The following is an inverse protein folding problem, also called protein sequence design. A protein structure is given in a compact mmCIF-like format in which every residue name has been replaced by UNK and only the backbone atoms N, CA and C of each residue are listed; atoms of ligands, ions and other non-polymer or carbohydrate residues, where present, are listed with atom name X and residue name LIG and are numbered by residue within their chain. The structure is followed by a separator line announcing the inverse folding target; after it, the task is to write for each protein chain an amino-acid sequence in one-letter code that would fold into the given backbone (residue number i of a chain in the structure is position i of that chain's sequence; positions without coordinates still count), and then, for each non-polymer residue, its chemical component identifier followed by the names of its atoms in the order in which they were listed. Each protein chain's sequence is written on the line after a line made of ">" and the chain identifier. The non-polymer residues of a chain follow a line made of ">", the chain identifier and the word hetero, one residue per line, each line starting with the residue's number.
data_IF_537417633346
#
_entry.id   IF_537417633346
#
_cell.length_a   1.000
_cell.length_b   1.000
_cell.length_c   1.000
_cell.angle_alpha   90.00
_cell.angle_beta   90.00
_cell.angle_gamma   90.00
#
_symmetry.space_group_name_H-M   'P 1'
#
loop_
_entity.id
_entity.type
_entity.pdbx_description
1 polymer ?
#
# COMPACT_ATOMS: atom_id res chain seq x y z
N UNK A 1 14.32 -0.50 1.71
CA UNK A 1 13.21 -0.92 2.10
C UNK A 1 12.82 -1.83 1.01
N UNK A 2 12.42 -3.03 1.15
CA UNK A 2 12.07 -4.43 0.11
C UNK A 2 11.01 -4.54 -0.05
N UNK A 3 10.01 -3.48 -0.58
CA UNK A 3 8.97 -3.46 -1.85
C UNK A 3 9.12 -3.87 -2.84
N UNK A 4 8.26 -5.09 -3.47
CA UNK A 4 8.63 -6.22 -4.48
C UNK A 4 7.49 -5.44 -5.86
N UNK A 5 8.11 -5.26 -7.19
CA UNK A 5 7.70 -4.30 -8.09
C UNK A 5 6.67 -5.21 -8.72
N UNK A 6 6.73 -6.22 -8.68
CA UNK A 6 5.28 -7.86 -8.86
C UNK A 6 5.36 -8.85 -7.74
N UNK A 7 4.22 -8.90 -8.15
CA UNK A 7 4.29 -10.31 -7.26
C UNK A 7 2.68 -11.10 -7.96
N UNK A 8 2.55 -12.74 -6.89
CA UNK A 8 0.99 -12.98 -7.23
C UNK A 8 0.27 -13.18 -6.42
N UNK A 9 -0.94 -13.08 -6.45
CA UNK A 9 -2.27 -13.39 -5.16
C UNK A 9 -3.09 -14.36 -6.15
N UNK A 10 -3.59 -15.58 -6.03
CA UNK A 10 -4.12 -16.68 -6.30
C UNK A 10 -3.91 -16.95 -7.94
N UNK A 11 -2.66 -16.50 -8.48
CA UNK A 11 -2.02 -16.62 -9.66
C UNK A 11 -2.24 -15.64 -10.61
N UNK A 12 -2.82 -14.29 -9.79
CA UNK A 12 -2.86 -12.85 -10.65
C UNK A 12 -1.57 -12.47 -10.25
N UNK A 13 -0.96 -12.00 -11.54
CA UNK A 13 0.53 -11.17 -11.79
C UNK A 13 -0.37 -9.35 -10.78
N UNK A 14 0.08 -8.90 -9.83
CA UNK A 14 -0.03 -7.88 -9.33
C UNK A 14 1.43 -6.99 -9.67
N UNK A 15 1.13 -5.67 -9.76
CA UNK A 15 2.41 -4.71 -10.37
C UNK A 15 1.89 -3.76 -8.88
N UNK A 16 3.24 -3.34 -8.71
CA UNK A 16 3.38 -2.64 -7.33
C UNK A 16 4.08 -1.34 -8.08
N UNK A 17 3.33 -0.13 -8.36
CA UNK A 17 3.96 1.28 -8.85
C UNK A 17 4.56 1.84 -7.31
N UNK A 18 5.76 2.56 -7.45
CA UNK A 18 5.79 4.17 -6.86
C UNK A 18 6.04 5.47 -7.68
N UNK A 19 5.04 6.08 -7.20
CA UNK A 19 4.92 7.45 -7.84
C UNK A 19 5.44 8.45 -7.16
N UNK A 20 5.52 9.30 -7.62
CA UNK A 20 6.04 10.59 -6.70
C UNK A 20 4.37 11.21 -6.10
N UNK A 21 3.43 11.60 -6.50
CA UNK A 21 2.02 11.77 -5.78
C UNK A 21 1.11 11.09 -6.74
N UNK A 22 0.05 10.70 -5.81
CA UNK A 22 -1.23 9.78 -6.52
C UNK A 22 -1.70 11.39 -6.71
N UNK A 23 -2.95 10.70 -7.88
CA UNK A 23 -4.11 12.02 -8.15
C UNK A 23 -5.01 12.52 -7.61
N UNK A 24 -5.34 11.33 -6.29
CA UNK A 24 -6.28 12.20 -5.00
C UNK A 24 -5.15 12.06 -3.86
N UNK A 25 -3.91 12.49 -3.98
CA UNK A 25 -3.02 13.36 -3.15
C UNK A 25 -3.11 11.89 -1.44
N UNK A 26 -3.85 10.91 -1.85
CA UNK A 26 -3.62 9.96 -0.92
C UNK A 26 -1.74 8.88 -0.74
N UNK A 27 -2.11 8.51 0.52
CA UNK A 27 -0.96 7.47 0.51
C UNK A 27 -0.43 6.20 -0.85
N UNK A 28 -1.23 6.07 -1.32
CA UNK A 28 -1.44 4.71 -1.74
C UNK A 28 -2.96 4.45 -2.12
N UNK A 29 -3.06 3.19 -3.28
CA UNK A 29 -4.48 2.84 -3.97
C UNK A 29 -3.78 1.46 -3.99
N UNK A 30 -5.46 0.40 -4.15
CA UNK A 30 -5.57 -0.51 -5.05
C UNK A 30 -6.47 -0.18 -6.30
N UNK A 31 -5.73 -0.82 -7.21
CA UNK A 31 -6.90 -1.25 -8.34
C UNK A 31 -7.05 -2.39 -8.94
N UNK A 32 -8.16 -2.75 -8.75
CA UNK A 32 -8.28 -4.27 -9.30
C UNK A 32 -8.78 -4.33 -10.98
N UNK A 33 -9.08 -3.21 -11.92
CA UNK A 33 -8.81 -3.05 -13.46
C UNK A 33 -7.64 -3.65 -13.60
N UNK A 34 -7.12 -3.02 -13.06
CA UNK A 34 -4.80 -3.19 -13.50
C UNK A 34 -4.20 -3.73 -12.38
N UNK A 35 -5.05 -4.13 -11.61
CA UNK A 35 -3.98 -5.13 -10.82
C UNK A 35 -3.07 -4.49 -10.20
N UNK A 36 -2.69 -2.94 -9.46
CA UNK A 36 -1.90 -2.51 -9.83
C UNK A 36 -1.99 -2.14 -8.08
N UNK A 37 -1.28 -2.18 -7.42
CA UNK A 37 -1.09 -1.33 -6.04
C UNK A 37 0.32 -0.24 -6.07
N UNK A 38 -0.56 1.55 -5.95
CA UNK A 38 0.23 2.49 -6.37
C UNK A 38 0.47 2.97 -5.05
N UNK A 39 1.85 3.45 -4.63
CA UNK A 39 2.32 3.87 -3.49
C UNK A 39 2.98 5.71 -3.98
N UNK A 40 2.54 6.47 -2.87
CA UNK A 40 3.09 7.60 -3.30
C UNK A 40 4.55 7.97 -2.38
N UNK A 41 5.16 8.97 -2.75
CA UNK A 41 6.47 9.59 -2.13
C UNK A 41 6.37 10.13 -1.58
N UNK A 42 5.31 10.81 -2.32
CA UNK A 42 5.13 12.38 -1.53
C UNK A 42 3.58 13.04 -1.78
N UNK A 43 3.41 13.83 -0.31
CA UNK A 43 1.94 14.13 -0.07
C UNK A 43 1.94 15.79 -0.40
N UNK A 44 1.17 16.02 -0.49
CA UNK A 44 0.29 17.80 -0.66
C UNK A 44 0.32 18.56 0.46
N UNK A 45 0.36 19.07 0.99
CA UNK A 45 0.08 19.49 2.56
C UNK A 45 -1.51 20.25 2.47
N UNK A 46 -1.64 20.71 3.20
CA UNK A 46 -3.27 21.61 3.15
C UNK A 46 -2.66 22.78 2.66
N UNK A 47 -1.16 23.37 3.40
CA UNK A 47 -0.92 24.67 3.40
C UNK A 47 -0.15 25.18 1.70
N UNK A 48 0.35 23.70 0.78
CA UNK A 48 0.50 23.70 -0.32
C UNK A 48 2.06 22.99 -0.34
N UNK A 49 2.45 22.89 0.74
CA UNK A 49 3.54 22.40 0.41
C UNK A 49 4.27 20.64 0.55
N UNK A 50 4.89 20.15 0.19
CA UNK A 50 5.09 19.00 -0.35
C UNK A 50 5.77 18.09 0.49
N UNK A 51 5.38 17.15 1.41
CA UNK A 51 6.29 16.48 2.61
C UNK A 51 6.46 15.11 1.63
N UNK A 52 7.71 14.70 1.85
CA UNK A 52 8.23 13.22 1.69
C UNK A 52 7.25 12.28 3.13
N UNK A 53 7.44 11.40 2.50
CA UNK A 53 6.40 9.86 2.98
C UNK A 53 7.82 9.12 3.47
N UNK A 54 8.22 8.83 5.13
CA UNK A 54 9.36 7.89 5.11
C UNK A 54 9.36 6.71 4.79
N UNK A 55 9.83 6.03 4.65
CA UNK A 55 10.16 4.17 4.03
C UNK A 55 8.99 3.52 5.05
N UNK A 56 9.10 3.92 6.45
CA UNK A 56 8.09 3.28 7.60
C UNK A 56 6.75 3.38 6.97
N UNK A 57 6.29 5.29 6.39
CA UNK A 57 4.51 5.48 5.78
C UNK A 57 4.67 4.71 4.52
N UNK A 58 5.37 4.36 3.62
CA UNK A 58 5.43 3.46 2.17
C UNK A 58 5.08 1.81 2.55
N UNK A 59 6.11 1.63 3.45
CA UNK A 59 6.00 0.16 3.95
C UNK A 59 4.43 0.20 4.06
N UNK A 60 3.86 0.61 4.89
CA UNK A 60 2.87 0.36 6.02
C UNK A 60 1.25 0.49 4.86
N UNK A 61 1.65 1.50 4.18
CA UNK A 61 0.23 1.40 2.93
C UNK A 61 0.85 0.54 2.07
N UNK A 62 1.97 -0.19 1.64
CA UNK A 62 1.71 -1.53 0.73
C UNK A 62 1.38 -2.55 1.69
N UNK A 63 1.65 -2.32 2.90
CA UNK A 63 0.23 -3.71 3.34
C UNK A 63 -0.67 -3.54 3.35
N UNK A 64 -0.98 -2.21 3.41
CA UNK A 64 -2.53 -1.86 3.50
C UNK A 64 -3.00 -2.12 2.63
N UNK A 65 -3.18 -2.04 1.37
CA UNK A 65 -3.01 -2.17 0.21
C UNK A 65 -3.21 -3.69 -0.74
N UNK A 66 -2.16 -4.12 -0.15
CA UNK A 66 -1.56 -5.39 -0.03
C UNK A 66 -2.92 -6.45 0.44
N UNK A 67 -3.28 -6.26 1.56
CA UNK A 67 -4.68 -6.51 2.18
C UNK A 67 -5.79 -6.16 1.70
N UNK A 68 -6.13 -5.16 0.87
CA UNK A 68 -7.30 -4.99 0.06
C UNK A 68 -7.36 -6.10 -1.69
N UNK A 69 -6.16 -5.95 -1.85
CA UNK A 69 -5.55 -6.90 -2.98
C UNK A 69 -6.42 -8.45 -2.66
N UNK A 70 -5.83 -8.59 -1.79
CA UNK A 70 -5.97 -9.97 -1.31
C UNK A 70 -7.45 -9.94 -1.07
N UNK A 71 -8.39 -9.24 -0.10
CA UNK A 71 -9.67 -9.25 0.29
C UNK A 71 -10.43 -9.30 -1.02
N UNK A 72 -10.31 -8.30 -1.90
CA UNK A 72 -11.04 -8.51 -3.31
C UNK A 72 -10.28 -9.84 -4.42
N UNK A 73 -9.33 -10.62 -4.16
CA UNK A 73 -9.50 -12.13 -4.76
C UNK A 73 -9.93 -12.81 -3.94
N UNK A 74 -10.32 -12.94 -2.59
CA UNK A 74 -10.49 -14.01 -1.70
C UNK A 74 -12.35 -13.68 -1.69
N UNK A 75 -12.97 -12.85 -2.19
CA UNK A 75 -14.32 -12.24 -2.11
C UNK A 75 -14.65 -11.61 -1.75
N UNK A 76 -13.94 -11.45 -0.16
CA UNK A 76 -14.29 -11.42 1.14
C UNK A 76 -14.76 -8.99 1.04
N UNK A 77 -15.14 -8.46 1.98
CA UNK A 77 -15.63 -7.45 1.91
C UNK A 77 -14.71 -6.73 2.43
N UNK A 78 -14.66 -5.28 1.81
CA UNK A 78 -13.34 -4.13 2.03
C UNK A 78 -13.85 -3.95 3.43
N UNK A 79 -12.05 -3.54 4.41
CA UNK A 79 -12.65 -3.22 5.42
C UNK A 79 -11.42 -2.86 5.67
N UNK A 80 -11.21 -1.36 6.15
CA UNK A 80 -10.37 -0.30 6.45
C UNK A 80 -9.72 -0.65 7.63
N UNK A 81 -10.80 -1.48 8.24
CA UNK A 81 -9.85 -1.33 9.82
C UNK A 81 -9.14 -2.34 9.77
N UNK A 82 -9.51 -3.80 9.30
CA UNK A 82 -8.82 -4.74 9.03
C UNK A 82 -7.29 -4.90 8.35
N UNK A 83 -7.75 -3.64 6.96
CA UNK A 83 -5.96 -3.25 6.92
C UNK A 83 -5.44 -2.68 7.43
N UNK A 84 -5.99 -1.40 8.09
CA UNK A 84 -4.92 -0.82 8.83
C UNK A 84 -4.26 -1.69 10.36
N UNK A 85 -5.02 -2.35 10.71
CA UNK A 85 -4.61 -3.47 11.73
C UNK A 85 -3.43 -4.38 10.87
N UNK A 86 -3.69 -5.06 9.89
CA UNK A 86 -2.82 -5.71 8.94
C UNK A 86 -1.57 -5.16 9.02
N UNK A 87 -1.47 -3.70 8.32
CA UNK A 87 -0.49 -3.14 8.09
C UNK A 87 0.28 -2.51 9.20
N UNK A 88 -0.14 -2.20 10.32
CA UNK A 88 0.44 -2.09 11.32
C UNK A 88 1.22 -2.71 11.91
N UNK A 89 0.72 -4.48 12.18
CA UNK A 89 1.27 -5.79 12.67
C UNK A 89 2.44 -6.02 11.78
N UNK A 90 1.87 -6.05 10.38
CA UNK A 90 3.50 -6.20 9.57
C UNK A 90 4.58 -5.61 9.50
N UNK A 91 4.51 -4.27 9.43
CA UNK A 91 5.54 -3.27 9.52
C UNK A 91 6.49 -3.51 10.80
N UNK A 92 5.80 -4.04 12.37
CA UNK A 92 6.19 -4.10 13.73
C UNK A 92 6.58 -5.30 13.44
N UNK A 93 6.07 -6.52 13.05
CA UNK A 93 6.57 -7.86 12.92
C UNK A 93 8.06 -7.79 11.89
N UNK A 94 8.39 -6.97 11.07
CA UNK A 94 9.57 -6.87 10.39
C UNK A 94 10.40 -5.50 10.95
N UNK A 95 9.82 -5.05 11.73
CA UNK A 95 10.72 -4.17 12.92
C UNK A 95 11.91 -4.61 13.71
N UNK A 96 10.86 -5.73 14.29
CA UNK A 96 11.21 -6.47 15.36
C UNK A 96 11.64 -7.97 15.44
N UNK A 97 11.49 -8.14 14.02
CA UNK A 97 11.82 -9.99 14.00
C UNK A 97 13.10 -9.45 14.00
N UNK A 98 13.67 -10.89 14.70
CA UNK A 98 15.07 -11.47 14.72
C UNK A 98 15.83 -11.68 13.76
#
# INVERSE_FOLDING_TARGET
>A
MNIPEKFKIAGFDIKVELVDKTDDNNFGNWNDVTNTITLAKNISLKNGEITRLTERQIQNTFFHELLHAFQFYCGKEYSEIECNVFANFMVEFLETKE
#
